data_IF_477657080198
#
_entry.id   IF_477657080198
#
_cell.length_a   1.000
_cell.length_b   1.000
_cell.length_c   1.000
_cell.angle_alpha   90.00
_cell.angle_beta   90.00
_cell.angle_gamma   90.00
#
_symmetry.space_group_name_H-M   'P 1'
#
loop_
_entity.id
_entity.type
_entity.pdbx_description
1 polymer ?
#
# COMPACT_ATOMS: atom_id res chain seq x y z
N UNK A 1 15.83 -19.73 -24.49
CA UNK A 1 14.62 -18.84 -24.57
C UNK A 1 13.18 -19.73 -24.31
N UNK A 2 12.08 -19.22 -23.49
CA UNK A 2 10.87 -20.06 -23.58
C UNK A 2 10.36 -20.46 -24.93
N UNK A 3 9.97 -22.00 -25.17
CA UNK A 3 9.66 -22.47 -26.23
C UNK A 3 8.20 -22.96 -26.40
N UNK A 4 7.59 -22.95 -24.91
CA UNK A 4 5.84 -23.09 -24.63
C UNK A 4 5.76 -22.62 -23.43
N UNK A 5 4.44 -21.95 -23.52
CA UNK A 5 3.90 -21.89 -22.01
C UNK A 5 2.39 -23.00 -22.05
N UNK A 6 1.86 -23.43 -20.95
CA UNK A 6 0.87 -23.92 -20.89
C UNK A 6 0.24 -23.65 -19.53
N UNK A 7 -0.84 -23.54 -19.37
CA UNK A 7 -1.89 -24.03 -17.86
C UNK A 7 -2.23 -25.12 -17.41
N UNK A 8 -1.61 -25.85 -16.66
CA UNK A 8 -1.70 -26.88 -15.70
C UNK A 8 -3.03 -27.02 -15.51
N UNK A 9 -3.94 -25.97 -14.72
CA UNK A 9 -5.31 -26.59 -14.37
C UNK A 9 -4.91 -26.59 -12.69
N UNK A 10 -3.69 -26.41 -12.32
CA UNK A 10 -3.24 -26.58 -11.09
C UNK A 10 -3.33 -24.50 -10.64
N UNK A 11 -3.81 -24.92 -9.06
CA UNK A 11 -3.85 -23.10 -8.41
C UNK A 11 -2.62 -23.49 -7.24
N UNK A 12 -2.73 -22.13 -6.79
CA UNK A 12 -1.47 -22.12 -5.80
C UNK A 12 -1.88 -21.48 -4.68
N UNK A 13 -2.28 -21.71 -3.82
CA UNK A 13 -2.91 -20.78 -2.80
C UNK A 13 -1.85 -20.55 -2.01
N UNK A 14 -1.61 -18.61 -1.96
CA UNK A 14 -0.37 -18.32 -1.61
C UNK A 14 -0.77 -17.72 -0.03
N UNK A 15 -0.11 -18.15 1.00
CA UNK A 15 0.21 -17.75 2.59
C UNK A 15 0.50 -16.19 2.62
N UNK A 16 1.37 -16.23 2.06
CA UNK A 16 2.79 -15.29 2.28
C UNK A 16 3.61 -14.72 1.05
N UNK A 17 3.54 -13.84 0.36
CA UNK A 17 4.87 -13.53 -0.36
C UNK A 17 5.59 -12.37 0.11
N UNK A 18 7.19 -12.63 0.34
CA UNK A 18 7.96 -11.85 0.01
C UNK A 18 8.68 -11.16 -0.84
N UNK A 19 8.92 -9.97 -0.57
CA UNK A 19 9.47 -9.54 -2.26
C UNK A 19 10.05 -7.85 -1.60
N UNK A 20 10.50 -7.24 -2.72
CA UNK A 20 10.69 -5.58 -2.57
C UNK A 20 12.36 -5.68 -3.14
N UNK A 21 12.63 -4.65 -2.77
CA UNK A 21 14.72 -4.62 -3.57
C UNK A 21 15.96 -4.97 -2.51
N UNK A 22 15.31 -5.01 -1.01
CA UNK A 22 16.20 -5.75 -0.05
C UNK A 22 16.45 -7.06 -0.73
N UNK A 23 15.18 -8.04 -1.14
CA UNK A 23 15.40 -9.30 -1.42
C UNK A 23 16.52 -9.33 -2.50
N UNK A 24 17.43 -10.65 -1.81
CA UNK A 24 18.12 -11.60 -2.99
C UNK A 24 17.03 -12.17 -3.63
N UNK A 25 16.66 -12.95 -3.21
CA UNK A 25 14.87 -13.64 -4.24
C UNK A 25 13.90 -13.57 -3.19
N UNK A 26 12.97 -13.06 -4.13
CA UNK A 26 11.33 -13.26 -3.56
C UNK A 26 11.21 -14.38 -3.01
N UNK A 27 9.96 -14.85 -2.24
CA UNK A 27 9.67 -16.05 -1.75
C UNK A 27 7.98 -15.96 -1.38
N UNK A 28 7.33 -17.19 -2.38
CA UNK A 28 6.28 -17.10 -1.85
C UNK A 28 6.35 -18.71 -1.20
N UNK A 29 5.25 -18.44 0.21
CA UNK A 29 5.02 -19.57 1.33
C UNK A 29 3.55 -19.81 1.02
N UNK A 30 3.52 -21.08 -0.14
CA UNK A 30 1.63 -21.38 -0.43
C UNK A 30 1.11 -21.78 1.11
N UNK A 31 0.00 -22.21 0.92
CA UNK A 31 -0.76 -22.60 2.44
C UNK A 31 -0.46 -24.11 3.26
N UNK A 32 0.09 -24.88 1.76
CA UNK A 32 0.82 -25.87 2.30
C UNK A 32 1.93 -26.11 2.69
N UNK A 33 3.29 -25.08 2.18
CA UNK A 33 3.91 -24.61 2.86
C UNK A 33 3.95 -24.29 4.19
N UNK A 34 2.97 -23.58 4.28
CA UNK A 34 2.51 -22.63 5.69
C UNK A 34 2.79 -23.67 7.21
N UNK A 35 0.92 -24.98 5.98
CA UNK A 35 1.13 -25.65 7.51
C UNK A 35 1.96 -26.91 7.56
N UNK A 36 3.37 -26.44 6.80
CA UNK A 36 3.74 -27.73 6.84
C UNK A 36 5.11 -27.32 7.62
N UNK A 37 5.13 -25.83 8.09
CA UNK A 37 6.14 -25.25 8.88
C UNK A 37 6.21 -25.96 10.57
N UNK A 38 7.57 -26.34 10.72
CA UNK A 38 8.31 -26.99 12.03
C UNK A 38 9.18 -25.81 12.84
N UNK A 39 8.86 -26.29 13.96
CA UNK A 39 9.30 -25.50 14.86
C UNK A 39 8.37 -23.88 15.12
N UNK A 40 7.26 -24.26 15.20
CA UNK A 40 6.43 -23.09 15.62
C UNK A 40 6.71 -23.09 17.41
N UNK A 41 6.69 -21.73 17.56
CA UNK A 41 7.50 -21.43 19.44
C UNK A 41 5.67 -20.71 19.68
N UNK A 42 5.38 -20.75 21.28
CA UNK A 42 4.45 -20.02 21.46
C UNK A 42 5.29 -18.98 22.13
N UNK A 43 5.04 -17.43 21.60
CA UNK A 43 5.25 -16.14 22.60
C UNK A 43 4.39 -14.97 23.10
N UNK A 44 4.52 -14.72 24.16
CA UNK A 44 3.75 -13.83 24.67
C UNK A 44 3.75 -12.54 24.39
N UNK A 45 3.15 -11.47 23.89
CA UNK A 45 3.29 -9.66 23.63
C UNK A 45 2.44 -9.27 24.43
N UNK A 46 2.69 -7.83 24.80
CA UNK A 46 1.72 -6.77 25.49
C UNK A 46 1.51 -6.13 24.35
N UNK A 47 -0.08 -5.40 24.33
CA UNK A 47 -0.37 -5.04 23.58
C UNK A 47 -1.17 -3.70 24.41
N UNK A 48 -0.68 -2.47 23.76
CA UNK A 48 -0.87 -1.09 24.47
C UNK A 48 -1.64 -0.76 23.17
N UNK A 49 -2.91 0.25 23.48
CA UNK A 49 -3.31 0.82 22.76
C UNK A 49 -3.78 2.16 22.92
N UNK A 50 -3.33 3.32 22.78
CA UNK A 50 -4.18 4.64 23.24
C UNK A 50 -5.15 5.03 21.75
N UNK A 51 -5.75 5.29 21.98
CA UNK A 51 -6.79 5.60 20.95
C UNK A 51 -7.95 6.59 21.37
N UNK A 52 -7.73 8.29 21.36
CA UNK A 52 -8.53 9.05 21.17
C UNK A 52 -9.32 9.50 22.58
N UNK A 53 -10.42 8.50 22.98
CA UNK A 53 -11.62 8.44 24.10
C UNK A 53 -10.92 6.73 25.16
N UNK A 54 -10.00 6.27 24.31
CA UNK A 54 -9.76 5.08 25.33
C UNK A 54 -8.37 4.15 25.34
N UNK A 55 -7.99 3.79 26.14
CA UNK A 55 -6.98 3.13 27.00
C UNK A 55 -7.07 1.46 26.88
N UNK A 56 -6.35 1.03 26.27
CA UNK A 56 -6.66 -0.58 26.54
C UNK A 56 -5.19 -1.18 26.54
N UNK A 57 -4.89 -1.71 27.65
CA UNK A 57 -3.64 -2.86 27.93
C UNK A 57 -3.63 -3.97 27.67
N UNK A 58 -3.12 -5.03 27.05
CA UNK A 58 -3.84 -6.61 27.27
C UNK A 58 -2.22 -7.58 26.46
N UNK A 59 -2.29 -8.74 27.27
CA UNK A 59 -1.25 -9.67 26.97
C UNK A 59 -2.13 -10.28 25.46
N UNK A 60 -1.31 -10.96 24.49
CA UNK A 60 -1.99 -11.94 23.45
C UNK A 60 -0.53 -12.87 23.63
N UNK A 61 -0.78 -14.14 23.15
CA UNK A 61 0.25 -15.18 22.59
C UNK A 61 0.01 -15.50 21.35
N UNK A 62 1.01 -15.57 20.65
CA UNK A 62 1.25 -16.02 19.32
C UNK A 62 1.77 -17.55 19.10
N UNK A 63 1.64 -18.51 18.29
CA UNK A 63 1.97 -19.12 18.03
C UNK A 63 2.28 -19.28 16.70
N UNK A 64 3.76 -19.03 16.57
CA UNK A 64 4.87 -18.54 15.10
C UNK A 64 6.40 -19.09 15.40
N UNK A 65 6.83 -18.15 14.51
CA UNK A 65 8.38 -18.11 14.30
C UNK A 65 8.96 -16.50 14.36
N UNK A 66 10.43 -16.25 14.55
CA UNK A 66 10.74 -14.70 14.69
C UNK A 66 10.65 -14.51 12.69
N UNK A 67 9.98 -13.51 12.60
CA UNK A 67 10.53 -12.88 11.32
C UNK A 67 11.26 -12.82 10.59
N UNK A 68 12.79 -12.54 11.57
CA UNK A 68 13.75 -11.87 10.66
C UNK A 68 14.18 -13.50 10.39
N UNK A 69 13.83 -14.99 10.55
CA UNK A 69 14.04 -16.44 9.90
C UNK A 69 13.54 -15.93 8.17
N UNK A 70 12.07 -15.53 8.47
CA UNK A 70 11.54 -15.67 6.91
C UNK A 70 12.57 -14.71 5.72
N UNK A 71 13.00 -13.68 6.45
CA UNK A 71 13.31 -12.65 5.88
C UNK A 71 14.80 -13.10 5.40
N UNK A 72 15.34 -13.63 6.23
CA UNK A 72 16.83 -14.27 6.03
C UNK A 72 16.61 -15.55 4.94
N UNK A 73 15.63 -16.50 5.18
CA UNK A 73 15.46 -16.95 3.77
C UNK A 73 15.36 -16.51 2.17
N UNK A 74 14.87 -15.20 2.49
CA UNK A 74 14.53 -14.17 0.90
C UNK A 74 15.57 -13.37 1.06
N UNK A 75 16.79 -13.43 1.73
CA UNK A 75 18.25 -12.84 1.50
C UNK A 75 18.02 -11.31 2.18
N UNK A 76 17.62 -11.06 3.01
CA UNK A 76 16.97 -9.59 3.12
C UNK A 76 18.19 -9.45 4.65
N UNK A 77 18.99 -8.65 4.67
CA UNK A 77 19.74 -8.54 5.28
C UNK A 77 19.37 -6.72 6.46
N UNK A 78 19.19 -7.06 8.03
CA UNK A 78 18.74 -5.76 8.60
C UNK A 78 17.88 -4.83 7.85
N UNK A 79 17.02 -4.87 7.55
CA UNK A 79 15.88 -3.88 7.18
C UNK A 79 15.70 -3.11 8.75
N UNK A 80 15.62 -1.72 8.05
CA UNK A 80 15.00 -0.36 8.51
C UNK A 80 13.44 -0.80 9.09
N UNK A 81 13.29 -0.88 7.69
CA UNK A 81 11.33 -0.71 7.72
C UNK A 81 10.74 -1.93 6.71
N UNK A 82 9.92 -2.50 7.17
CA UNK A 82 9.24 -3.52 6.09
C UNK A 82 7.62 -2.44 5.63
N UNK A 83 7.35 -2.80 4.48
CA UNK A 83 5.62 -2.76 3.98
C UNK A 83 5.13 -3.70 4.36
N UNK A 84 3.51 -4.56 4.90
CA UNK A 84 2.83 -5.82 4.90
C UNK A 84 1.72 -5.16 4.22
N UNK A 85 0.99 -5.94 3.45
CA UNK A 85 -0.31 -5.69 3.12
C UNK A 85 -1.17 -7.03 3.78
N UNK A 86 -2.67 -7.06 4.02
CA UNK A 86 -3.05 -7.78 4.34
C UNK A 86 -4.44 -8.24 3.33
N UNK A 87 -4.89 -9.27 3.54
CA UNK A 87 -5.92 -9.79 2.60
C UNK A 87 -7.19 -8.81 2.73
N UNK A 88 -7.29 -8.12 3.83
CA UNK A 88 -8.60 -7.15 3.56
C UNK A 88 -8.15 -5.47 3.14
N UNK A 89 -6.76 -5.51 2.35
CA UNK A 89 -6.12 -5.03 1.65
C UNK A 89 -5.77 -3.78 2.85
N UNK A 90 -5.62 -4.05 4.07
CA UNK A 90 -4.70 -3.27 4.69
C UNK A 90 -3.22 -3.11 5.11
N UNK A 91 -2.88 -2.11 4.59
CA UNK A 91 -1.56 -1.80 4.34
C UNK A 91 -0.76 -0.91 5.51
N UNK A 92 0.52 -1.06 6.26
CA UNK A 92 1.14 -0.15 6.65
C UNK A 92 2.61 -0.43 6.56
N UNK A 93 3.02 0.45 7.29
CA UNK A 93 4.75 0.83 6.97
C UNK A 93 5.09 0.03 8.69
N UNK A 94 5.81 -0.96 8.89
CA UNK A 94 6.72 -0.96 10.32
C UNK A 94 7.98 -0.69 10.18
N UNK A 95 8.44 0.76 10.67
CA UNK A 95 9.61 1.13 11.08
C UNK A 95 10.28 0.47 12.19
N UNK A 96 11.62 0.72 12.13
CA UNK A 96 12.23 0.31 13.45
C UNK A 96 12.32 -1.13 13.72
N UNK A 97 12.43 -2.16 12.97
CA UNK A 97 12.63 -3.30 12.97
C UNK A 97 13.90 -3.63 13.65
N UNK A 98 14.92 -2.79 13.47
CA UNK A 98 16.19 -2.95 14.62
C UNK A 98 16.22 -2.96 15.95
N UNK A 99 15.36 -1.98 16.09
CA UNK A 99 14.61 -1.28 17.81
C UNK A 99 14.30 -2.33 18.68
N UNK A 100 15.20 -2.55 19.85
CA UNK A 100 14.80 -3.52 21.12
C UNK A 100 13.41 -3.21 21.28
N UNK A 101 12.63 -4.19 21.28
CA UNK A 101 11.62 -4.14 21.47
C UNK A 101 11.26 -5.17 22.92
N UNK A 102 9.99 -5.08 23.89
CA UNK A 102 9.88 -5.64 25.03
C UNK A 102 8.66 -6.37 24.98
N UNK A 103 8.24 -7.65 25.91
CA UNK A 103 7.36 -8.08 26.62
C UNK A 103 7.43 -7.39 28.24
N UNK A 104 5.98 -6.72 28.06
CA UNK A 104 5.78 -6.54 29.33
C UNK A 104 4.42 -7.19 30.51
N UNK A 105 5.19 -8.74 31.06
CA UNK A 105 3.84 -8.93 31.72
C UNK A 105 3.20 -8.04 32.43
N UNK A 106 3.39 -7.50 33.15
CA UNK A 106 2.60 -6.47 33.59
C UNK A 106 2.24 -5.53 33.27
N UNK A 107 2.04 -5.08 32.34
CA UNK A 107 1.33 -3.91 31.58
C UNK A 107 0.31 -3.48 31.99
N UNK A 108 -0.97 -4.45 32.96
CA UNK A 108 -1.44 -3.65 33.48
C UNK A 108 -1.91 -3.19 34.41
N UNK A 109 -0.42 -3.78 35.23
CA UNK A 109 -0.05 -2.70 36.13
C UNK A 109 0.67 -1.79 36.45
N UNK A 110 0.77 -1.29 34.72
CA UNK A 110 1.69 -0.11 34.60
C UNK A 110 3.12 -0.63 35.19
N UNK A 111 3.71 -1.61 35.03
CA UNK A 111 4.94 -2.03 35.28
C UNK A 111 6.04 -2.23 34.38
N UNK A 112 7.26 -2.47 34.22
CA UNK A 112 8.20 -2.86 34.09
C UNK A 112 8.81 -4.44 34.69
N UNK A 113 8.30 -4.55 35.71
CA UNK A 113 8.94 -5.60 36.41
C UNK A 113 8.54 -7.05 35.78
N UNK A 114 9.89 -7.86 35.65
CA UNK A 114 10.17 -9.22 34.48
C UNK A 114 9.89 -8.66 33.10
N UNK A 115 9.94 -7.63 32.45
CA UNK A 115 10.62 -7.38 31.15
C UNK A 115 11.41 -8.24 30.55
N UNK A 116 10.79 -8.66 29.58
CA UNK A 116 11.42 -9.64 28.38
C UNK A 116 11.96 -9.03 27.04
N UNK A 117 13.39 -9.06 26.76
CA UNK A 117 13.29 -9.05 25.28
C UNK A 117 12.51 -9.46 24.35
N UNK A 118 11.67 -9.04 23.10
CA UNK A 118 10.84 -9.60 22.17
C UNK A 118 11.40 -9.26 20.99
N UNK A 119 11.73 -10.12 20.20
CA UNK A 119 11.65 -10.09 18.51
C UNK A 119 10.59 -9.75 17.72
N UNK A 120 10.80 -9.37 16.53
CA UNK A 120 9.33 -9.42 15.49
C UNK A 120 9.07 -10.51 15.15
N UNK A 121 7.70 -10.98 15.79
CA UNK A 121 7.22 -12.58 15.46
C UNK A 121 6.10 -12.56 14.35
N UNK A 122 6.28 -13.78 13.35
CA UNK A 122 5.09 -14.21 12.85
C UNK A 122 4.16 -15.20 13.13
N UNK A 123 2.96 -15.17 13.44
CA UNK A 123 2.12 -15.77 14.07
C UNK A 123 1.13 -16.38 13.58
N UNK A 124 1.01 -17.60 13.47
CA UNK A 124 0.23 -18.43 12.96
C UNK A 124 -1.33 -18.90 13.38
N UNK A 125 -1.05 -19.15 14.62
CA UNK A 125 -1.73 -19.34 15.79
C UNK A 125 -1.91 -17.96 16.29
N UNK A 126 -3.37 -17.72 17.29
CA UNK A 126 -3.24 -16.97 18.10
C UNK A 126 -4.15 -17.32 19.59
N UNK A 127 -3.49 -17.15 20.60
CA UNK A 127 -3.86 -17.58 22.27
C UNK A 127 -5.01 -19.31 21.57
N UNK A 128 -4.24 -20.36 21.04
CA UNK A 128 -4.16 -21.59 20.73
C UNK A 128 -5.15 -22.10 19.65
N UNK A 129 -5.75 -20.87 19.11
CA UNK A 129 -6.59 -21.03 17.60
C UNK A 129 -6.12 -21.29 16.70
N UNK A 130 -6.21 -21.30 15.39
CA UNK A 130 -6.12 -20.80 13.82
C UNK A 130 -6.55 -19.77 13.91
N UNK A 131 -5.80 -18.48 13.59
CA UNK A 131 -6.42 -16.76 12.88
C UNK A 131 -7.71 -17.22 12.48
N UNK A 132 -9.03 -16.29 13.16
CA UNK A 132 -10.31 -16.91 12.84
C UNK A 132 -10.55 -16.52 11.63
N UNK A 133 -10.09 -16.24 11.05
CA UNK A 133 -10.80 -15.54 10.06
C UNK A 133 -9.87 -15.98 8.65
N UNK A 134 -8.81 -16.10 8.36
CA UNK A 134 -8.06 -16.32 7.33
C UNK A 134 -7.01 -17.02 7.55
N UNK A 135 -6.44 -18.22 6.40
CA UNK A 135 -5.54 -19.23 6.02
C UNK A 135 -3.78 -18.22 6.46
N UNK A 136 -4.21 -17.00 6.59
CA UNK A 136 -2.54 -15.64 6.73
C UNK A 136 -2.43 -15.77 7.99
N UNK A 137 -0.68 -15.75 8.18
CA UNK A 137 -0.42 -14.98 8.81
C UNK A 137 -0.55 -13.71 9.56
N UNK A 138 -0.52 -13.56 11.18
CA UNK A 138 -0.64 -12.09 11.71
C UNK A 138 0.76 -12.13 12.50
N UNK A 139 1.24 -10.51 11.99
CA UNK A 139 2.69 -10.20 12.24
C UNK A 139 2.05 -9.71 13.85
N UNK A 140 3.50 -9.82 14.81
CA UNK A 140 3.34 -9.40 16.36
C UNK A 140 4.83 -8.74 16.44
N UNK A 141 4.28 -7.46 17.41
CA UNK A 141 5.95 -6.97 18.27
C UNK A 141 5.62 -6.38 19.57
N UNK A 142 6.75 -6.95 20.11
CA UNK A 142 6.89 -6.05 21.71
C UNK A 142 6.72 -4.59 21.56
N UNK A 143 6.76 -4.14 22.78
CA UNK A 143 6.76 -2.52 22.77
C UNK A 143 8.15 -2.06 22.72
N UNK A 144 8.54 -0.81 22.56
CA UNK A 144 9.99 0.02 22.90
C UNK A 144 9.83 -0.06 24.41
N UNK A 145 8.83 0.63 24.73
CA UNK A 145 8.77 1.43 26.22
C UNK A 145 7.19 0.57 26.74
N UNK A 146 7.00 1.40 28.10
CA UNK A 146 6.14 0.50 28.89
C UNK A 146 4.78 0.78 28.35
N UNK A 147 4.65 2.70 27.91
CA UNK A 147 3.71 3.64 27.60
C UNK A 147 4.02 3.95 25.96
N UNK A 148 4.28 3.07 25.44
CA UNK A 148 4.80 3.01 23.50
C UNK A 148 3.69 2.32 22.89
N UNK A 149 2.63 2.90 22.44
CA UNK A 149 1.63 1.84 21.99
C UNK A 149 2.36 0.75 20.50
N UNK A 150 1.51 -0.07 20.29
CA UNK A 150 2.24 -1.23 19.74
C UNK A 150 1.11 -1.86 18.68
N UNK A 151 -0.29 -1.71 19.27
CA UNK A 151 -0.93 -2.53 18.74
C UNK A 151 -1.34 -2.27 16.90
N UNK A 152 -1.39 -0.77 16.16
CA UNK A 152 -1.32 -0.87 15.14
C UNK A 152 -0.45 -1.27 14.54
N UNK A 153 0.40 -2.20 14.94
CA UNK A 153 1.53 -2.95 13.77
C UNK A 153 0.81 -4.43 14.42
N UNK A 154 0.06 -4.86 14.76
CA UNK A 154 -0.65 -6.52 14.64
C UNK A 154 -1.29 -6.42 13.47
N UNK A 155 -0.54 -6.59 12.03
CA UNK A 155 -1.57 -6.53 10.81
C UNK A 155 -1.60 -8.10 11.14
N UNK A 156 -3.01 -8.37 10.97
CA UNK A 156 -3.46 -9.84 10.84
C UNK A 156 -4.02 -10.12 9.26
N UNK A 157 -3.63 -11.05 8.82
CA UNK A 157 -4.18 -11.91 7.33
C UNK A 157 -3.10 -11.16 6.43
N UNK A 158 -1.90 -10.90 6.99
CA UNK A 158 -0.91 -10.75 6.21
C UNK A 158 -0.60 -11.18 4.89
N UNK A 159 -0.99 -10.89 3.83
CA UNK A 159 -0.47 -12.08 2.48
C UNK A 159 1.09 -11.30 1.52
N UNK A 160 1.27 -10.18 2.06
CA UNK A 160 2.50 -9.74 1.49
C UNK A 160 3.44 -8.69 2.30
N UNK A 161 4.69 -9.12 2.52
CA UNK A 161 6.14 -8.70 2.92
C UNK A 161 6.70 -8.01 2.07
N UNK A 162 6.73 -6.48 2.01
CA UNK A 162 7.95 -5.56 1.22
C UNK A 162 9.14 -5.17 1.94
N UNK A 163 10.28 -5.75 1.42
CA UNK A 163 12.13 -4.99 2.09
C UNK A 163 11.84 -4.13 1.32
N UNK A 164 12.15 -2.94 1.88
CA UNK A 164 12.88 -1.80 1.13
C UNK A 164 11.72 -1.43 -0.36
N UNK A 165 12.18 -1.12 -1.38
CA UNK A 165 11.17 -0.64 -2.50
C UNK A 165 10.48 -1.25 -2.99
N UNK A 166 9.22 -1.65 -3.74
CA UNK A 166 8.29 -2.28 -4.13
C UNK A 166 9.05 -2.84 -5.28
N UNK A 167 9.35 -4.33 -5.92
CA UNK A 167 9.75 -4.62 -6.53
C UNK A 167 8.88 -4.60 -8.06
N UNK A 168 9.50 -3.72 -9.54
CA UNK A 168 9.10 -3.57 -10.63
C UNK A 168 7.95 -5.00 -11.43
N UNK A 169 6.78 -5.14 -11.77
CA UNK A 169 6.45 -5.94 -12.45
C UNK A 169 6.08 -5.37 -13.72
N UNK A 170 5.24 -4.18 -14.06
CA UNK A 170 4.81 -3.77 -15.33
C UNK A 170 4.18 -2.57 -15.49
N UNK A 171 4.69 -1.77 -16.01
CA UNK A 171 3.68 -0.11 -16.24
C UNK A 171 2.52 -0.09 -17.76
N UNK A 172 1.15 0.18 -17.16
CA UNK A 172 0.13 0.44 -17.67
C UNK A 172 -0.10 1.96 -18.30
N UNK A 173 0.27 2.53 -20.13
CA UNK A 173 -0.18 3.61 -20.26
C UNK A 173 -0.56 3.87 -21.29
N UNK A 174 -1.06 5.48 -21.52
CA UNK A 174 -1.86 5.79 -23.02
C UNK A 174 -2.67 6.86 -22.67
N UNK A 175 -3.22 7.11 -23.78
CA UNK A 175 -4.19 7.84 -24.12
C UNK A 175 -5.63 7.68 -23.37
N UNK A 176 -5.65 6.59 -23.42
CA UNK A 176 -7.25 6.03 -23.04
C UNK A 176 -7.26 5.53 -21.95
N UNK A 177 -6.56 5.83 -20.93
CA UNK A 177 -6.36 5.71 -19.43
C UNK A 177 -6.76 6.48 -18.92
N UNK A 178 -7.62 6.66 -17.20
CA UNK A 178 -7.85 7.87 -16.31
C UNK A 178 -6.64 8.62 -15.68
N UNK A 179 -5.55 7.43 -15.52
CA UNK A 179 -3.95 7.55 -15.33
C UNK A 179 -2.93 6.44 -15.75
N UNK A 180 -1.75 6.64 -15.88
CA UNK A 180 -1.27 6.27 -16.27
C UNK A 180 -0.23 5.25 -14.73
N UNK A 181 -0.17 4.10 -14.75
CA UNK A 181 -0.19 3.23 -13.36
C UNK A 181 0.87 2.09 -13.63
N UNK A 182 1.40 2.26 -12.93
CA UNK A 182 2.61 0.85 -12.48
C UNK A 182 2.27 -0.15 -11.28
N UNK A 183 2.37 -1.23 -11.30
CA UNK A 183 2.17 -2.56 -10.67
C UNK A 183 3.23 -3.13 -10.46
N UNK A 184 3.62 -3.68 -9.07
CA UNK A 184 4.46 -4.38 -8.35
C UNK A 184 4.17 -5.70 -8.33
N UNK A 185 4.52 -6.47 -8.16
CA UNK A 185 5.08 -8.05 -8.00
C UNK A 185 3.90 -8.43 -6.57
N UNK A 186 3.77 -7.96 -5.80
CA UNK A 186 2.66 -8.06 -4.92
C UNK A 186 1.82 -7.78 -5.13
N UNK A 187 1.44 -6.86 -5.97
CA UNK A 187 0.00 -6.35 -7.03
C UNK A 187 -0.38 -7.39 -7.51
N UNK A 188 0.33 -8.28 -8.51
CA UNK A 188 -0.44 -9.20 -9.28
C UNK A 188 -1.10 -10.01 -8.40
N UNK A 189 -1.12 -11.23 -7.24
CA UNK A 189 -1.55 -12.00 -6.28
C UNK A 189 -3.29 -10.94 -6.20
N UNK A 190 -3.16 -9.37 -6.05
CA UNK A 190 -4.52 -9.28 -6.07
C UNK A 190 -5.34 -8.96 -6.94
N UNK A 191 -5.05 -8.81 -8.17
CA UNK A 191 -5.65 -8.54 -9.73
C UNK A 191 -7.03 -8.91 -9.23
N UNK A 192 -7.29 -10.25 -8.76
CA UNK A 192 -8.16 -10.84 -8.94
C UNK A 192 -9.44 -10.08 -7.82
N UNK A 193 -9.14 -9.41 -7.14
CA UNK A 193 -9.96 -8.73 -5.95
C UNK A 193 -10.91 -9.90 -5.61
N UNK A 194 -10.71 -10.66 -5.21
CA UNK A 194 -11.85 -12.00 -4.41
C UNK A 194 -11.11 -12.15 -3.27
N UNK A 195 -9.84 -11.31 -2.55
CA UNK A 195 -9.40 -11.32 -1.40
C UNK A 195 -8.43 -12.69 -1.51
N UNK A 196 -8.30 -14.06 -1.98
CA UNK A 196 -7.73 -14.87 -2.12
C UNK A 196 -6.49 -14.85 -2.75
N UNK A 197 -5.47 -14.25 -1.80
CA UNK A 197 -4.28 -14.81 -2.58
C UNK A 197 -3.66 -15.99 -3.29
N UNK A 198 -4.27 -16.43 -4.52
CA UNK A 198 -3.85 -17.67 -5.41
C UNK A 198 -3.32 -17.13 -6.91
N UNK A 199 -2.13 -17.64 -7.65
CA UNK A 199 -1.86 -17.51 -8.62
C UNK A 199 -2.32 -19.32 -9.75
N UNK A 200 -2.63 -19.24 -10.41
CA UNK A 200 -2.74 -20.46 -11.49
C UNK A 200 -1.15 -20.35 -11.49
N UNK A 201 -0.81 -22.06 -11.89
CA UNK A 201 0.62 -22.96 -12.12
C UNK A 201 0.64 -23.06 -13.28
N UNK A 202 1.53 -22.19 -14.39
CA UNK A 202 1.88 -22.66 -15.42
C UNK A 202 3.52 -23.20 -15.25
N UNK A 203 3.28 -24.10 -16.50
CA UNK A 203 4.03 -25.08 -17.05
C UNK A 203 5.22 -24.60 -18.13
N UNK A 204 6.20 -24.01 -17.84
CA UNK A 204 7.14 -23.22 -18.87
C UNK A 204 8.19 -24.36 -19.49
N UNK A 205 7.83 -24.79 -20.98
CA UNK A 205 8.90 -25.33 -21.40
C UNK A 205 10.05 -24.59 -22.21
N UNK A 206 11.55 -24.56 -21.74
CA UNK A 206 12.46 -24.16 -22.33
C UNK A 206 12.73 -24.55 -23.59
N UNK A 207 13.82 -24.26 -24.65
CA UNK A 207 14.37 -24.26 -26.12
C UNK A 207 15.18 -25.73 -25.91
N UNK A 208 15.67 -25.93 -24.45
CA UNK A 208 16.62 -27.23 -24.68
C UNK A 208 15.68 -28.29 -23.79
N UNK A 209 14.33 -28.15 -23.63
CA UNK A 209 13.05 -29.03 -23.53
C UNK A 209 13.18 -29.38 -21.69
N UNK A 210 13.96 -28.45 -20.66
CA UNK A 210 13.82 -28.41 -19.70
C UNK A 210 12.39 -27.56 -19.16
N UNK A 211 11.77 -28.45 -18.31
CA UNK A 211 10.32 -27.97 -17.72
C UNK A 211 10.26 -27.08 -16.40
N UNK A 212 9.62 -26.30 -16.08
CA UNK A 212 10.22 -25.55 -14.82
C UNK A 212 8.28 -24.81 -14.58
N UNK A 213 7.62 -25.18 -13.69
CA UNK A 213 6.59 -24.57 -13.08
C UNK A 213 6.82 -22.86 -12.25
N UNK A 214 5.91 -22.02 -12.85
CA UNK A 214 5.65 -20.48 -12.09
C UNK A 214 4.54 -20.19 -11.81
N UNK A 215 4.29 -19.94 -11.43
CA UNK A 215 2.95 -18.55 -10.68
C UNK A 215 2.25 -17.96 -11.85
N UNK A 216 1.26 -17.73 -11.94
CA UNK A 216 1.20 -17.14 -12.88
C UNK A 216 -0.76 -16.45 -12.69
N UNK A 217 -0.97 -15.19 -12.60
CA UNK A 217 -2.20 -14.24 -12.57
C UNK A 217 -2.71 -13.58 -14.09
N UNK A 218 -3.66 -14.71 -14.51
CA UNK A 218 -4.75 -14.31 -15.29
C UNK A 218 -5.29 -12.65 -15.08
N UNK A 219 -5.25 -12.18 -15.90
CA UNK A 219 -6.00 -10.92 -15.83
C UNK A 219 -7.51 -10.93 -15.80
N UNK A 220 -7.92 -10.84 -14.83
CA UNK A 220 -10.07 -10.82 -14.84
C UNK A 220 -10.32 -9.39 -15.42
N UNK A 221 -11.58 -9.79 -15.91
CA UNK A 221 -12.46 -8.25 -16.61
C UNK A 221 -12.39 -7.28 -15.60
N UNK A 222 -12.39 -7.18 -14.19
CA UNK A 222 -11.94 -6.00 -13.28
C UNK A 222 -10.57 -5.21 -13.60
N UNK A 223 -9.59 -6.11 -13.61
CA UNK A 223 -8.87 -4.99 -13.99
C UNK A 223 -8.67 -4.02 -15.26
N UNK A 224 -9.23 -4.48 -16.33
CA UNK A 224 -9.46 -3.30 -17.49
C UNK A 224 -10.72 -2.55 -16.91
N UNK A 225 -11.59 -2.76 -16.41
CA UNK A 225 -12.91 -1.65 -15.93
C UNK A 225 -12.56 -1.15 -14.86
N UNK A 226 -12.31 -1.65 -13.78
CA UNK A 226 -12.11 -1.03 -12.51
C UNK A 226 -10.83 -0.53 -12.26
N UNK A 227 -9.87 -1.54 -12.06
CA UNK A 227 -8.07 -1.10 -11.92
C UNK A 227 -7.67 0.09 -12.90
N UNK A 228 -8.22 0.17 -14.25
CA UNK A 228 -7.56 0.62 -15.16
C UNK A 228 -8.14 1.86 -15.43
N UNK A 229 -9.65 1.64 -15.37
CA UNK A 229 -10.62 2.73 -15.78
C UNK A 229 -10.41 3.34 -17.12
N UNK A 230 -10.18 2.44 -18.22
CA UNK A 230 -10.17 2.83 -20.05
C UNK A 230 -11.21 3.58 -20.27
N UNK A 231 -11.01 4.49 -20.38
CA UNK A 231 -11.90 5.98 -20.86
C UNK A 231 -12.34 5.73 -22.38
N UNK A 232 -11.70 5.06 -23.45
CA UNK A 232 -12.01 4.51 -24.49
C UNK A 232 -12.44 3.01 -24.77
N UNK A 233 -13.37 2.53 -24.57
CA UNK A 233 -13.32 1.15 -25.08
C UNK A 233 -12.98 0.63 -26.29
N UNK A 234 -12.70 1.80 -27.22
CA UNK A 234 -12.27 0.99 -28.90
C UNK A 234 -10.55 0.52 -28.53
N UNK A 235 -10.19 1.37 -27.40
CA UNK A 235 -8.80 1.66 -27.13
C UNK A 235 -7.87 0.50 -27.69
N UNK A 236 -6.87 0.40 -28.68
CA UNK A 236 -5.80 -0.63 -29.03
C UNK A 236 -5.20 -1.10 -27.63
N UNK A 237 -5.27 -2.28 -26.96
CA UNK A 237 -4.12 -2.50 -26.33
C UNK A 237 -2.85 -3.29 -26.79
N UNK A 238 -1.95 -3.04 -26.47
CA UNK A 238 -0.76 -3.61 -27.26
C UNK A 238 0.37 -3.80 -26.14
N UNK A 239 0.92 -4.89 -25.83
CA UNK A 239 2.16 -5.15 -25.18
C UNK A 239 3.37 -4.16 -25.78
N UNK A 240 4.09 -4.00 -24.85
CA UNK A 240 5.72 -3.24 -24.86
C UNK A 240 6.74 -4.21 -24.30
N UNK A 241 7.68 -5.16 -25.33
CA UNK A 241 7.84 -5.62 -25.08
C UNK A 241 9.76 -4.97 -25.66
N UNK A 242 10.63 -5.79 -25.25
CA UNK A 242 11.99 -5.55 -25.82
C UNK A 242 11.95 -5.52 -27.38
N UNK A 243 11.09 -6.24 -27.68
CA UNK A 243 10.98 -6.77 -29.82
C UNK A 243 9.95 -5.09 -30.42
N UNK A 244 8.68 -4.44 -29.31
CA UNK A 244 8.31 -3.45 -29.77
C UNK A 244 7.05 -3.88 -28.80
N UNK A 245 6.06 -2.91 -29.92
CA UNK A 245 4.52 -2.62 -29.28
C UNK A 245 3.97 -4.19 -29.97
N UNK A 246 3.16 -5.11 -29.65
CA UNK A 246 2.64 -6.18 -30.10
C UNK A 246 1.07 -6.05 -29.99
N UNK A 247 -0.36 -6.18 -31.19
CA UNK A 247 -1.28 -6.43 -29.93
C UNK A 247 -1.12 -7.93 -28.93
N UNK A 248 -2.70 -7.85 -28.00
CA UNK A 248 -2.55 -8.28 -26.84
C UNK A 248 -4.14 -9.24 -26.99
N UNK A 249 -4.35 -10.29 -26.86
CA UNK A 249 -5.28 -11.24 -26.47
C UNK A 249 -5.81 -10.65 -24.98
N UNK A 250 -6.65 -9.53 -24.50
CA UNK A 250 -6.89 -9.29 -23.46
C UNK A 250 -7.42 -10.46 -22.49
N UNK A 251 -8.49 -11.50 -23.39
CA UNK A 251 -9.17 -12.11 -22.47
C UNK A 251 -8.25 -13.29 -22.09
N UNK A 252 -7.32 -13.68 -22.70
CA UNK A 252 -6.60 -14.89 -22.57
C UNK A 252 -5.09 -14.28 -22.05
N UNK A 253 -4.92 -13.36 -21.11
CA UNK A 253 -3.61 -12.62 -20.96
C UNK A 253 -3.04 -12.64 -19.53
N UNK A 254 -2.26 -13.41 -19.24
CA UNK A 254 -1.23 -13.96 -18.30
C UNK A 254 -0.28 -13.14 -17.84
N UNK A 255 0.04 -12.65 -16.83
CA UNK A 255 1.28 -11.89 -16.36
C UNK A 255 2.14 -13.18 -15.19
N UNK A 256 3.50 -13.45 -15.47
CA UNK A 256 3.64 -14.61 -14.17
C UNK A 256 5.39 -14.39 -13.89
N UNK A 257 6.01 -15.34 -12.48
CA UNK A 257 7.30 -14.77 -12.37
C UNK A 257 8.32 -15.40 -13.67
N UNK A 258 8.88 -15.13 -14.28
CA UNK A 258 9.53 -15.99 -14.93
C UNK A 258 10.51 -16.57 -14.34
N UNK A 259 11.85 -16.00 -13.28
CA UNK A 259 12.99 -16.08 -13.02
C UNK A 259 12.88 -16.63 -11.82
N UNK A 260 14.01 -17.51 -11.35
CA UNK A 260 13.84 -18.48 -10.35
C UNK A 260 14.06 -17.81 -9.13
N UNK A 261 14.27 -15.97 -9.03
CA UNK A 261 14.39 -15.60 -7.80
C UNK A 261 13.36 -14.51 -7.85
N UNK A 262 12.07 -15.13 -8.98
CA UNK A 262 10.80 -14.72 -8.81
C UNK A 262 11.02 -12.99 -8.62
N UNK A 263 11.72 -12.27 -9.39
CA UNK A 263 11.94 -10.79 -9.28
C UNK A 263 11.32 -10.52 -10.94
N UNK A 264 11.32 -10.71 -12.36
CA UNK A 264 10.89 -10.42 -12.75
C UNK A 264 9.53 -11.12 -13.75
N UNK A 265 9.04 -10.10 -14.59
CA UNK A 265 7.67 -10.54 -15.23
C UNK A 265 7.69 -11.42 -16.41
N UNK A 266 7.41 -11.97 -17.01
CA UNK A 266 6.69 -12.09 -18.56
C UNK A 266 5.38 -12.53 -17.98
N UNK A 267 4.70 -12.04 -19.51
CA UNK A 267 3.29 -11.93 -20.15
C UNK A 267 3.12 -13.50 -21.53
N UNK A 268 1.90 -14.09 -21.06
CA UNK A 268 1.47 -14.94 -22.51
C UNK A 268 0.19 -14.90 -22.49
N UNK A 269 -0.76 -14.69 -23.87
CA UNK A 269 -1.83 -14.37 -24.13
C UNK A 269 -2.56 -15.90 -24.95
N UNK A 270 -1.93 -16.87 -24.21
CA UNK A 270 -2.43 -17.93 -25.04
C UNK A 270 -1.55 -18.19 -26.26
N UNK A 271 -1.55 -17.24 -26.95
CA UNK A 271 -0.54 -17.50 -28.18
C UNK A 271 0.81 -16.97 -28.40
N UNK A 272 0.61 -16.12 -27.81
CA UNK A 272 2.57 -15.11 -27.81
C UNK A 272 2.95 -14.97 -26.43
N UNK A 273 4.32 -15.01 -26.29
CA UNK A 273 4.79 -15.39 -25.15
C UNK A 273 5.87 -13.84 -25.33
N UNK A 274 6.36 -13.06 -24.00
CA UNK A 274 6.81 -12.17 -23.74
C UNK A 274 7.43 -12.65 -23.04
N UNK A 275 8.77 -12.25 -22.81
CA UNK A 275 9.90 -13.08 -22.01
C UNK A 275 10.17 -11.59 -20.69
N UNK A 276 10.58 -11.04 -21.51
CA UNK A 276 10.66 -9.17 -20.55
C UNK A 276 9.70 -8.29 -21.25
N UNK A 277 9.10 -7.39 -20.09
CA UNK A 277 7.79 -6.50 -20.73
C UNK A 277 8.10 -5.30 -19.85
N UNK A 278 8.05 -4.38 -20.45
CA UNK A 278 8.14 -3.25 -19.62
C UNK A 278 6.69 -2.97 -19.34
N UNK A 279 5.50 -3.16 -20.39
CA UNK A 279 3.79 -3.32 -19.81
C UNK A 279 3.08 -3.22 -21.05
N UNK A 280 1.71 -2.37 -20.51
CA UNK A 280 1.00 -2.15 -21.75
C UNK A 280 1.18 -0.93 -22.07
N UNK A 281 0.82 -0.93 -23.30
CA UNK A 281 0.20 1.08 -23.95
C UNK A 281 -1.41 0.65 -24.32
N UNK A 282 -2.53 1.34 -23.91
CA UNK A 282 -3.75 1.63 -23.99
C UNK A 282 -3.92 2.92 -24.54
N UNK A 283 -4.38 2.59 -26.10
CA UNK A 283 -4.62 4.01 -27.26
C UNK A 283 -3.28 4.07 -27.58
N UNK A 284 -2.88 5.43 -27.45
CA UNK A 284 -1.73 6.54 -28.07
C UNK A 284 -0.70 6.76 -26.99
N UNK A 285 0.35 6.89 -27.33
CA UNK A 285 1.49 7.25 -26.25
C UNK A 285 1.16 8.84 -26.16
N UNK A 286 1.01 9.41 -24.79
CA UNK A 286 0.59 10.36 -24.89
C UNK A 286 1.96 11.27 -24.15
N UNK A 287 2.75 12.14 -25.18
CA UNK A 287 4.22 12.96 -25.41
C UNK A 287 4.23 14.12 -23.82
N UNK A 288 5.07 14.14 -23.42
CA UNK A 288 5.85 14.91 -22.60
C UNK A 288 5.56 16.26 -22.57
N UNK A 289 4.69 17.15 -21.46
CA UNK A 289 5.01 18.34 -21.21
C UNK A 289 4.67 18.81 -20.00
N UNK A 290 6.02 19.71 -19.34
CA UNK A 290 5.89 20.16 -18.07
C UNK A 290 4.92 21.60 -18.43
N UNK A 291 3.48 21.36 -18.36
CA UNK A 291 2.69 22.47 -18.41
C UNK A 291 2.68 23.29 -17.34
N UNK A 292 2.47 23.23 -15.91
CA UNK A 292 2.17 23.30 -14.34
C UNK A 292 3.11 24.65 -14.59
N UNK A 293 3.05 25.42 -13.54
CA UNK A 293 3.40 27.13 -13.21
C UNK A 293 4.24 26.43 -11.81
N UNK A 294 5.64 26.78 -11.57
CA UNK A 294 6.06 26.79 -10.83
C UNK A 294 5.03 27.57 -9.71
N UNK A 295 5.09 27.16 -8.30
CA UNK A 295 4.64 27.80 -7.07
C UNK A 295 5.46 27.33 -5.79
N UNK A 296 5.77 28.80 -5.42
CA UNK A 296 6.88 28.22 -4.00
C UNK A 296 5.92 29.06 -2.69
N UNK A 297 5.83 28.28 -1.28
CA UNK A 297 5.26 29.01 -0.57
C UNK A 297 6.40 29.96 0.18
N UNK A 298 5.69 31.16 0.58
CA UNK A 298 6.91 31.91 1.36
C UNK A 298 6.61 31.97 3.26
N UNK A 299 5.73 30.78 3.77
CA UNK A 299 5.64 30.20 5.16
C UNK A 299 6.69 29.89 5.86
N UNK A 300 7.18 30.41 6.95
CA UNK A 300 8.71 29.81 7.50
C UNK A 300 8.16 28.49 8.38
N UNK A 301 9.40 27.70 8.71
CA UNK A 301 9.16 26.51 9.52
C UNK A 301 8.45 26.99 10.86
N UNK A 302 8.82 27.63 11.32
CA UNK A 302 7.63 28.17 12.46
C UNK A 302 6.52 28.42 12.55
N UNK A 303 5.84 29.22 11.45
CA UNK A 303 4.08 29.14 11.47
C UNK A 303 3.45 28.16 9.97
N UNK A 304 4.47 27.11 9.97
CA UNK A 304 4.09 26.42 9.37
C UNK A 304 2.80 25.25 9.95
N UNK A 305 1.79 25.12 9.56
CA UNK A 305 0.93 23.61 9.43
C UNK A 305 1.28 22.29 8.45
N UNK A 306 1.94 21.79 7.69
CA UNK A 306 2.12 21.20 6.54
C UNK A 306 3.45 21.71 6.23
N UNK A 307 4.31 20.41 5.56
CA UNK A 307 5.50 20.45 5.03
C UNK A 307 5.80 19.30 3.75
N UNK A 308 6.14 19.92 2.55
CA UNK A 308 6.82 19.31 1.60
C UNK A 308 8.18 18.71 1.84
N UNK A 309 9.23 17.62 1.98
CA UNK A 309 10.54 17.23 2.21
C UNK A 309 10.39 16.60 0.33
N UNK A 310 11.60 17.04 -0.08
CA UNK A 310 12.22 16.56 -1.08
C UNK A 310 13.54 16.44 -1.11
N UNK A 311 13.63 14.70 -1.45
CA UNK A 311 14.89 14.11 -1.20
C UNK A 311 15.57 13.71 -2.50
N UNK A 312 16.49 14.21 -3.05
CA UNK A 312 16.84 14.02 -4.70
C UNK A 312 18.06 13.29 -4.34
N UNK A 313 18.82 12.29 -5.70
CA UNK A 313 18.91 11.27 -5.39
C UNK A 313 20.60 11.24 -5.11
N UNK A 314 21.15 12.43 -4.91
CA UNK A 314 22.26 12.60 -4.66
C UNK A 314 22.36 13.39 -3.23
N UNK A 315 21.31 13.38 -2.28
CA UNK A 315 20.98 13.33 -1.11
C UNK A 315 20.81 15.01 -0.53
N UNK A 316 20.65 15.67 -1.87
CA UNK A 316 20.36 17.40 -1.99
C UNK A 316 18.64 17.08 -1.08
N UNK A 317 18.22 17.86 -0.04
CA UNK A 317 17.54 18.40 0.66
C UNK A 317 16.62 19.35 0.68
N UNK A 318 15.72 19.31 0.17
CA UNK A 318 14.48 20.69 0.17
C UNK A 318 13.53 20.75 1.09
N UNK A 319 13.38 21.58 1.87
CA UNK A 319 11.77 21.57 2.39
C UNK A 319 11.41 22.87 2.42
N UNK A 320 9.55 22.93 1.93
CA UNK A 320 8.59 23.60 1.62
C UNK A 320 7.44 23.67 2.28
N UNK A 321 7.30 24.63 3.31
CA UNK A 321 6.39 25.01 4.35
C UNK A 321 5.49 25.69 4.05
N UNK A 322 4.42 25.33 4.35
CA UNK A 322 3.05 25.59 3.95
C UNK A 322 2.03 25.88 5.27
N UNK A 323 1.33 26.83 5.35
CA UNK A 323 0.41 27.31 6.41
C UNK A 323 -1.23 27.57 5.53
N UNK A 324 -2.07 27.25 6.48
CA UNK A 324 -3.30 26.83 5.83
C UNK A 324 -3.64 28.27 5.09
N UNK A 325 -3.56 29.15 5.59
CA UNK A 325 -4.23 30.87 4.66
C UNK A 325 -3.44 30.95 3.71
N UNK A 326 -1.74 30.50 3.02
CA UNK A 326 -1.06 30.41 2.47
C UNK A 326 -1.76 29.74 1.31
N UNK A 327 -1.98 28.04 1.76
CA UNK A 327 -2.19 27.51 1.16
C UNK A 327 -3.46 27.83 0.16
N UNK A 328 -4.53 28.31 0.91
CA UNK A 328 -6.09 28.87 0.74
C UNK A 328 -6.73 30.17 0.22
N UNK A 329 -4.77 30.87 -0.07
CA UNK A 329 -5.49 32.13 -1.14
C UNK A 329 -4.23 31.66 -2.09
N UNK A 330 -3.21 31.52 -2.09
CA UNK A 330 -2.03 31.37 -3.00
C UNK A 330 -2.35 30.02 -3.86
N UNK A 331 -2.63 29.39 -3.47
CA UNK A 331 -3.16 27.59 -4.50
C UNK A 331 -4.86 27.83 -4.59
N UNK A 332 -5.71 28.75 -4.19
CA UNK A 332 -6.93 28.75 -4.37
C UNK A 332 -7.48 27.96 -5.47
N UNK A 333 -6.89 28.34 -7.06
CA UNK A 333 -7.26 27.74 -7.99
C UNK A 333 -7.04 25.92 -8.15
N UNK A 334 -6.20 25.41 -7.63
CA UNK A 334 -6.01 24.34 -7.34
C UNK A 334 -6.78 23.13 -6.38
N UNK A 335 -7.76 24.17 -5.64
CA UNK A 335 -8.32 23.73 -4.41
C UNK A 335 -9.61 22.83 -5.49
N UNK A 336 -10.08 21.48 -4.99
CA UNK A 336 -10.63 20.38 -5.06
C UNK A 336 -11.54 19.52 -3.80
N UNK A 337 -12.92 19.53 -4.59
CA UNK A 337 -13.61 19.08 -3.33
C UNK A 337 -13.92 17.84 -4.20
N UNK A 338 -13.45 16.75 -3.13
CA UNK A 338 -13.62 15.18 -3.52
C UNK A 338 -14.55 14.07 -2.58
N UNK A 339 -15.49 13.23 -3.29
CA UNK A 339 -16.16 12.49 -2.22
C UNK A 339 -14.99 10.96 -1.92
N UNK A 340 -15.34 10.83 -1.11
CA UNK A 340 -14.69 9.51 -0.13
C UNK A 340 -15.60 8.72 0.78
N UNK A 341 -15.68 7.57 0.35
CA UNK A 341 -16.62 6.72 1.06
C UNK A 341 -15.79 5.27 1.66
N UNK A 342 -15.63 5.27 3.21
CA UNK A 342 -15.26 4.14 3.39
C UNK A 342 -15.63 3.53 4.77
N UNK A 343 -15.55 2.15 4.65
CA UNK A 343 -16.03 1.72 6.31
C UNK A 343 -15.85 2.53 7.29
N UNK A 344 -16.35 2.37 8.77
CA UNK A 344 -15.78 2.81 9.78
C UNK A 344 -16.65 1.54 10.86
N UNK A 345 -15.44 1.00 11.59
CA UNK A 345 -15.56 0.05 12.50
C UNK A 345 -16.59 0.48 13.80
N UNK A 346 -16.41 1.60 14.06
CA UNK A 346 -16.79 2.47 15.05
C UNK A 346 -18.30 2.97 15.25
N UNK A 347 -18.83 3.44 14.21
CA UNK A 347 -20.12 3.24 13.54
C UNK A 347 -21.39 2.37 14.46
N UNK A 348 -22.45 3.11 14.55
CA UNK A 348 -24.05 2.50 14.93
C UNK A 348 -23.45 0.99 16.14
N UNK A 349 -22.66 2.08 17.14
CA UNK A 349 -22.15 1.29 18.63
C UNK A 349 -21.51 0.38 18.28
N UNK A 350 -20.32 0.65 17.70
CA UNK A 350 -19.37 -0.93 16.76
C UNK A 350 -20.15 -2.09 15.77
N UNK A 351 -21.04 -1.67 15.15
CA UNK A 351 -22.08 -2.35 14.07
C UNK A 351 -20.69 -2.03 12.79
N UNK A 352 -20.50 -1.27 12.74
CA UNK A 352 -19.50 -0.25 11.26
C UNK A 352 -20.57 -0.20 10.23
N UNK A 353 -19.98 0.51 9.31
CA UNK A 353 -20.93 1.27 8.60
C UNK A 353 -20.34 1.59 7.35
N UNK A 354 -20.82 2.04 5.91
CA UNK A 354 -20.10 2.98 5.12
C UNK A 354 -20.08 4.43 5.66
N UNK A 355 -18.94 5.25 5.67
CA UNK A 355 -19.17 6.68 5.81
C UNK A 355 -18.91 7.16 4.41
N UNK A 356 -19.54 8.01 3.83
CA UNK A 356 -19.38 9.13 2.72
C UNK A 356 -18.45 10.72 3.66
N UNK A 357 -18.05 10.92 3.07
CA UNK A 357 -17.50 12.36 3.29
C UNK A 357 -17.03 13.13 1.96
N UNK A 358 -17.32 13.75 2.11
CA UNK A 358 -16.66 14.80 0.76
C UNK A 358 -15.81 15.45 1.47
N UNK A 359 -14.78 15.84 1.57
CA UNK A 359 -13.52 16.91 1.81
C UNK A 359 -12.90 17.71 0.51
N UNK A 360 -12.69 19.13 1.04
CA UNK A 360 -12.32 20.02 0.43
C UNK A 360 -10.80 20.45 0.75
N UNK A 361 -9.74 20.41 -0.19
CA UNK A 361 -8.39 20.24 -0.32
C UNK A 361 -7.29 20.32 -1.31
N UNK A 362 -6.61 20.14 -1.47
CA UNK A 362 -5.77 19.75 -2.76
C UNK A 362 -5.30 18.43 -2.62
N UNK A 363 -4.97 18.19 -3.91
CA UNK A 363 -4.44 16.74 -4.15
C UNK A 363 -2.80 17.18 -3.65
N UNK A 364 -2.17 16.25 -3.23
CA UNK A 364 -1.17 16.00 -3.03
C UNK A 364 -0.16 15.91 -4.62
N UNK A 365 -0.87 15.38 -5.36
CA UNK A 365 -0.04 15.24 -6.80
C UNK A 365 -0.08 16.42 -7.31
N UNK A 366 -1.28 17.13 -7.37
CA UNK A 366 -0.91 19.26 -7.75
C UNK A 366 -0.03 19.86 -6.99
N UNK A 367 -0.27 19.61 -5.83
CA UNK A 367 1.01 20.12 -4.95
C UNK A 367 2.26 20.02 -5.11
N UNK A 368 3.00 18.73 -5.21
CA UNK A 368 3.86 18.33 -5.91
C UNK A 368 4.34 18.64 -6.97
N UNK A 369 3.34 18.89 -8.36
CA UNK A 369 3.54 19.70 -9.56
C UNK A 369 4.20 21.17 -9.41
N UNK A 370 3.67 21.91 -8.19
CA UNK A 370 3.80 22.72 -8.23
C UNK A 370 5.74 23.50 -8.16
N UNK A 371 5.95 22.02 -7.51
CA UNK A 371 7.94 22.30 -6.86
C UNK A 371 8.72 22.15 -8.57
N UNK A 372 10.02 22.55 -8.75
CA UNK A 372 10.69 22.73 -9.19
C UNK A 372 11.07 21.27 -9.39
N UNK A 373 11.71 20.49 -8.65
CA UNK A 373 12.38 19.01 -8.44
C UNK A 373 11.26 18.52 -9.06
N UNK A 374 10.08 18.42 -9.30
CA UNK A 374 8.81 17.66 -9.67
C UNK A 374 8.70 18.06 -11.25
N UNK A 375 9.25 17.35 -12.38
CA UNK A 375 9.55 17.72 -13.52
C UNK A 375 8.16 17.28 -14.44
N UNK A 376 7.47 16.49 -14.08
CA UNK A 376 5.61 16.67 -14.24
C UNK A 376 5.31 15.64 -13.97
N UNK A 377 3.78 15.35 -14.17
CA UNK A 377 2.81 14.20 -13.96
C UNK A 377 3.64 13.07 -13.95
N UNK A 378 4.71 12.73 -14.86
CA UNK A 378 4.96 11.51 -15.18
C UNK A 378 6.05 10.73 -14.06
N UNK A 379 6.91 11.91 -13.50
CA UNK A 379 7.60 11.68 -12.87
C UNK A 379 7.16 10.63 -11.40
N UNK A 380 5.46 11.59 -11.44
CA UNK A 380 4.78 11.04 -10.29
C UNK A 380 4.29 9.37 -10.53
N UNK A 381 3.77 9.06 -11.73
CA UNK A 381 3.37 8.25 -12.41
C UNK A 381 4.54 6.85 -12.54
N UNK A 382 5.28 7.02 -12.77
CA UNK A 382 6.46 5.76 -13.24
C UNK A 382 7.31 5.23 -12.19
N UNK A 383 6.83 5.67 -10.91
CA UNK A 383 7.77 5.46 -9.60
C UNK A 383 9.16 6.09 -9.83
N UNK A 384 9.51 6.94 -10.08
CA UNK A 384 10.49 7.40 -9.93
C UNK A 384 10.75 8.03 -8.68
N UNK A 385 9.43 8.46 -7.91
CA UNK A 385 9.55 8.63 -6.56
C UNK A 385 8.81 7.98 -5.87
N UNK A 386 9.56 7.67 -4.48
CA UNK A 386 8.39 7.36 -3.48
C UNK A 386 8.39 8.28 -2.52
N UNK A 387 6.73 8.10 -1.94
CA UNK A 387 5.71 9.12 -0.50
C UNK A 387 6.05 8.57 0.38
N UNK A 388 6.11 9.27 1.50
CA UNK A 388 5.85 8.46 2.53
C UNK A 388 5.05 10.19 3.01
N UNK A 389 3.89 9.97 3.84
CA UNK A 389 2.77 10.85 4.83
C UNK A 389 3.32 10.70 6.24
N UNK A 390 3.37 12.08 6.58
CA UNK A 390 4.06 12.34 8.15
C UNK A 390 2.99 12.73 9.12
N UNK A 391 2.90 12.01 9.94
CA UNK A 391 1.51 12.58 11.04
C UNK A 391 2.02 13.17 12.62
N UNK A 392 1.44 14.16 12.97
CA UNK A 392 2.25 14.18 13.98
C UNK A 392 2.00 13.48 15.71
N UNK A 393 0.83 12.57 15.52
CA UNK A 393 0.98 11.76 16.59
C UNK A 393 1.57 10.31 15.76
N UNK A 394 3.14 10.42 16.34
CA UNK A 394 4.36 9.73 15.90
C UNK A 394 4.59 8.18 15.59
N UNK A 395 3.20 7.49 15.99
CA UNK A 395 3.20 5.66 15.78
C UNK A 395 1.80 5.52 14.91
N UNK A 396 0.94 6.28 14.37
CA UNK A 396 0.02 6.00 13.84
C UNK A 396 0.27 5.72 12.33
N UNK A 397 0.65 6.68 11.69
CA UNK A 397 0.24 6.54 10.28
C UNK A 397 1.52 7.19 8.91
N UNK A 398 2.86 6.67 9.73
CA UNK A 398 3.70 6.74 8.07
C UNK A 398 3.33 5.63 7.39
N UNK A 399 2.52 6.17 6.31
CA UNK A 399 2.48 4.94 4.54
C UNK A 399 3.69 5.96 3.87
N UNK A 400 4.17 4.78 3.68
CA UNK A 400 4.84 4.76 2.16
C UNK A 400 4.01 4.04 0.88
N UNK A 401 4.21 4.33 0.03
CA UNK A 401 3.90 4.25 -1.11
C UNK A 401 4.85 4.61 -2.20
N UNK A 402 4.62 4.71 -3.47
CA UNK A 402 5.00 4.79 -4.92
C UNK A 402 4.27 6.12 -5.38
N UNK A 403 5.15 6.98 -5.86
CA UNK A 403 4.12 8.26 -6.18
C UNK A 403 2.99 8.03 -6.95
N UNK A 404 2.78 7.04 -8.14
CA UNK A 404 2.12 6.98 -8.94
C UNK A 404 0.67 6.22 -8.50
N UNK A 405 0.77 6.15 -7.11
CA UNK A 405 -0.89 5.74 -5.86
C UNK A 405 -1.00 7.38 -5.80
N UNK A 406 -0.24 8.82 -5.86
CA UNK A 406 -1.09 9.82 -5.79
C UNK A 406 -1.94 10.11 -6.61
N UNK A 407 -1.76 9.54 -8.10
CA UNK A 407 -2.78 10.08 -9.32
C UNK A 407 -3.74 8.74 -9.13
N UNK A 408 -3.41 7.55 -8.78
CA UNK A 408 -4.26 6.42 -8.86
C UNK A 408 -5.55 6.16 -7.98
N UNK A 409 -5.23 6.87 -6.87
CA UNK A 409 -6.50 6.76 -5.96
C UNK A 409 -6.48 7.94 -5.02
N UNK A 410 -6.16 9.28 -5.70
CA UNK A 410 -6.61 10.80 -5.19
C UNK A 410 -6.30 11.13 -3.76
N UNK A 411 -5.30 11.18 -3.52
CA UNK A 411 -4.45 11.51 -2.01
C UNK A 411 -5.18 12.79 -1.94
N UNK A 412 -6.01 13.51 -1.28
CA UNK A 412 -6.44 14.98 -0.67
C UNK A 412 -6.17 15.30 0.48
N UNK A 413 -5.25 16.28 0.87
CA UNK A 413 -5.17 17.39 1.75
C UNK A 413 -6.15 18.30 1.71
N UNK A 414 -7.06 17.84 2.69
CA UNK A 414 -7.83 18.38 3.66
C UNK A 414 -7.82 19.07 4.68
N UNK A 415 -8.66 20.57 4.30
CA UNK A 415 -8.97 21.58 5.41
C UNK A 415 -10.23 21.50 5.93
N UNK A 416 -11.01 21.45 5.77
CA UNK A 416 -12.21 21.11 5.76
C UNK A 416 -12.98 20.58 4.95
N UNK A 417 -14.24 19.29 5.70
CA UNK A 417 -15.13 18.17 5.22
C UNK A 417 -16.10 18.77 6.26
N UNK A 418 -17.27 18.30 4.54
CA UNK A 418 -18.52 18.32 4.89
C UNK A 418 -19.11 17.67 6.10
N UNK A 419 -19.78 18.76 7.25
CA UNK A 419 -20.65 17.20 8.25
C UNK A 419 -21.91 17.07 8.05
N UNK A 420 -21.86 15.98 7.13
CA UNK A 420 -23.55 15.17 7.68
C UNK A 420 -23.20 14.56 8.97
N UNK A 421 -21.94 14.29 9.46
CA UNK A 421 -21.80 13.51 10.74
C UNK A 421 -20.95 14.26 11.99
N UNK A 422 -21.53 15.24 12.52
CA UNK A 422 -20.13 16.27 13.27
C UNK A 422 -19.95 15.13 14.84
N UNK A 423 -20.51 14.27 15.37
CA UNK A 423 -20.19 13.52 16.58
C UNK A 423 -19.78 11.71 16.22
N UNK A 424 -20.01 11.55 15.08
CA UNK A 424 -19.78 10.14 14.95
C UNK A 424 -20.41 9.13 15.90
N UNK A 425 -21.72 9.72 16.11
CA UNK A 425 -22.88 9.47 16.86
C UNK A 425 -23.91 8.96 15.64
N UNK A 426 -24.36 9.45 14.68
CA UNK A 426 -25.32 9.34 13.97
C UNK A 426 -25.51 7.66 13.21
N UNK A 427 -26.71 6.86 13.77
CA UNK A 427 -26.42 5.61 13.60
C UNK A 427 -26.82 5.38 11.90
N UNK A 428 -26.17 3.85 11.33
CA UNK A 428 -26.05 3.80 10.26
C UNK A 428 -25.67 4.47 9.13
N UNK A 429 -25.26 3.84 8.22
CA UNK A 429 -24.85 3.96 6.82
C UNK A 429 -25.02 5.44 6.76
N UNK A 430 -23.78 5.83 5.80
CA UNK A 430 -23.85 7.36 5.16
C UNK A 430 -23.95 7.85 3.64
N UNK A 431 -23.38 6.62 3.37
CA UNK A 431 -23.37 6.32 1.91
C UNK A 431 -24.30 6.79 0.79
N UNK A 432 -26.10 6.69 1.34
CA UNK A 432 -27.06 7.14 0.75
C UNK A 432 -27.80 8.32 1.07
N UNK A 433 -26.54 9.10 2.16
CA UNK A 433 -27.22 10.16 2.28
C UNK A 433 -27.08 11.35 1.52
N UNK A 434 -28.17 12.11 0.81
CA UNK A 434 -28.35 13.07 -0.29
C UNK A 434 -28.12 14.37 0.98
N UNK A 435 -27.28 14.70 0.65
CA UNK A 435 -27.19 16.81 1.22
C UNK A 435 -26.48 17.23 0.34
N UNK A 436 -27.50 18.10 -0.78
CA UNK A 436 -27.56 18.85 -2.00
C UNK A 436 -26.66 20.22 -1.43
N UNK A 437 -26.40 20.72 -0.05
CA UNK A 437 -26.12 21.90 0.46
C UNK A 437 -24.49 21.42 0.64
N UNK A 438 -24.10 20.82 1.22
CA UNK A 438 -22.96 20.39 1.51
C UNK A 438 -22.50 21.35 2.95
N UNK A 439 -22.21 20.80 4.32
CA UNK A 439 -22.06 22.07 5.39
C UNK A 439 -20.38 21.42 5.63
N UNK A 440 -19.66 22.48 4.71
CA UNK A 440 -18.00 22.26 5.55
C UNK A 440 -17.68 22.83 6.87
N UNK A 441 -17.26 22.23 7.66
CA UNK A 441 -16.29 22.60 8.66
C UNK A 441 -14.86 22.14 8.73
N UNK A 442 -14.35 23.10 9.60
CA UNK A 442 -12.97 22.85 9.40
C UNK A 442 -12.55 21.61 10.36
N UNK A 443 -11.24 20.94 9.83
CA UNK A 443 -10.72 20.22 10.39
C UNK A 443 -10.25 20.45 11.88
N UNK A 444 -10.38 19.70 13.04
CA UNK A 444 -9.67 19.93 14.36
C UNK A 444 -9.24 18.49 14.62
N UNK A 445 -8.03 18.87 15.36
CA UNK A 445 -6.84 18.09 15.79
C UNK A 445 -5.99 18.76 15.95
N UNK A 446 -4.42 17.95 15.93
CA UNK A 446 -2.78 18.46 16.37
C UNK A 446 -2.25 19.21 15.13
N UNK A 447 -2.97 19.05 13.73
CA UNK A 447 -2.76 19.73 12.43
C UNK A 447 -3.81 20.23 12.02
N UNK A 448 -4.06 21.45 11.36
CA UNK A 448 -5.68 21.41 10.28
C UNK A 448 -5.81 20.63 9.31
N UNK A 449 -5.32 19.52 9.41
CA UNK A 449 -5.31 18.62 8.44
C UNK A 449 -5.85 16.85 8.26
N UNK A 450 -6.48 16.86 7.67
CA UNK A 450 -6.17 15.12 7.27
C UNK A 450 -5.92 14.92 6.03
N UNK A 451 -5.70 13.62 5.42
CA UNK A 451 -5.56 12.80 4.21
C UNK A 451 -6.65 11.95 3.92
N UNK A 452 -7.36 12.16 2.82
CA UNK A 452 -8.02 11.03 2.30
C UNK A 452 -7.49 10.61 0.93
N UNK A 453 -7.85 9.33 0.87
CA UNK A 453 -7.99 8.56 -0.28
C UNK A 453 -8.52 7.87 -0.56
N UNK A 454 -8.75 7.29 -2.36
CA UNK A 454 -9.86 6.37 -2.44
C UNK A 454 -9.23 4.93 -2.79
N UNK A 455 -8.06 4.72 -2.19
CA UNK A 455 -7.44 3.22 -2.33
C UNK A 455 -9.01 2.84 -1.64
N UNK A 456 -8.67 1.27 -2.12
CA UNK A 456 -9.64 0.06 -2.19
C UNK A 456 -9.53 -0.90 -1.28
N UNK A 457 -8.78 -0.33 0.25
CA UNK A 457 -8.46 -1.13 0.93
C UNK A 457 -10.06 -1.04 2.12
N UNK A 458 -10.00 -2.03 2.78
CA UNK A 458 -11.00 -2.31 3.56
C UNK A 458 -11.50 -1.19 4.49
N UNK A 459 -10.27 -0.44 4.75
CA UNK A 459 -10.85 1.31 4.84
C UNK A 459 -10.31 2.14 3.83
N UNK A 460 -10.45 3.22 3.03
CA UNK A 460 -10.14 4.03 2.78
C UNK A 460 -9.18 4.95 3.56
N UNK A 461 -7.87 4.86 3.17
CA UNK A 461 -7.20 5.58 4.24
C UNK A 461 -7.50 6.46 4.98
N UNK A 462 -7.63 7.38 6.08
CA UNK A 462 -7.66 8.82 6.52
C UNK A 462 -6.58 8.31 7.49
N UNK A 463 -5.83 9.38 6.86
CA UNK A 463 -4.65 9.88 7.72
C UNK A 463 -4.81 11.15 8.89
N UNK A 464 -5.01 10.98 10.10
CA UNK A 464 -5.20 12.58 10.81
C UNK A 464 -3.90 12.92 10.85
N UNK A 465 -4.21 14.58 11.55
CA UNK A 465 -3.21 15.23 11.57
C UNK A 465 -2.16 15.05 11.10
N UNK A 466 -2.38 15.15 9.78
CA UNK A 466 -1.28 15.02 8.61
C UNK A 466 -0.44 16.61 8.76
N UNK A 467 0.78 16.38 8.30
CA UNK A 467 1.71 17.25 8.89
C UNK A 467 2.92 17.34 8.34
N UNK A 468 2.88 16.42 7.00
CA UNK A 468 3.90 16.59 6.09
C UNK A 468 3.95 15.45 4.76
N UNK A 469 4.76 15.32 4.01
CA UNK A 469 4.46 14.64 2.92
C UNK A 469 6.39 14.53 2.35
N UNK A 470 6.81 13.49 2.90
CA UNK A 470 8.20 12.86 2.48
C UNK A 470 8.48 12.84 0.75
N UNK A 471 8.89 13.04 0.03
CA UNK A 471 9.45 12.38 -1.27
C UNK A 471 10.48 12.30 -1.34
N UNK A 472 11.23 10.87 -2.03
CA UNK A 472 12.47 10.47 -2.27
C UNK A 472 12.44 10.22 -3.63
N UNK A 473 13.29 10.93 -4.71
CA UNK A 473 13.40 11.11 -5.85
C UNK A 473 14.57 9.98 -5.79
N UNK A 474 14.01 8.67 -7.05
CA UNK A 474 15.33 7.38 -6.95
C UNK A 474 15.74 7.36 -8.40
#
# INVERSE_FOLDING_TARGET
MIKSIKNTGEKLPIALFISGSMTARNRIYSLDDFNSLKGLEKKKFSVYDDHEEAESKDIEEGCGLPLARLLNEAGVENPEEIMVRSVDGFEAVIPELGSKRYYFPKLKENSEEGKELREAWISFYKNGKQVKFYPHPTIMFGQQGLNEQNKDYFAKGICSLTAGAKDRAFRVRGSALDCNRYFSLDQLFGLAGDGNYEADLLEITEEDGRTRRVPGIKCPDSFWTQELKITDPDAKIQMRAEEGLMPVDTENLYFFLRDPALKQTGAWDGRHIWEKIDGLLVGQEVPYKKDDAVRLPDTSMEDSDFYLRILGPEGQERKYYYSLPELTDKFQDIQREEVFEYYNHNMDKGRGGIRRVTGHGFLLADLLRCLPEITGLEMIEDGSISCRICTKDTYKQRLAFEGNELTAFSYLLTFEQDQRTRTGLERGDTSTWEDEDLHFEKIEGQTPYRIYCKKTSANPAVYKNAWGLEVEIR
#
